data_IF_649037478461
#
_entry.id   IF_649037478461
#
_cell.length_a   1.000
_cell.length_b   1.000
_cell.length_c   1.000
_cell.angle_alpha   90.00
_cell.angle_beta   90.00
_cell.angle_gamma   90.00
#
_symmetry.space_group_name_H-M   'P 1'
#
loop_
_entity.id
_entity.type
_entity.pdbx_description
1 polymer ?
#
# COMPACT_ATOMS: atom_id res chain seq x y z
N UNK A 1 -10.12 33.97 -8.58
CA UNK A 1 -9.40 33.41 -7.99
C UNK A 1 -10.19 32.05 -7.86
N UNK A 2 -10.23 30.84 -8.10
CA UNK A 2 -11.05 29.09 -7.89
C UNK A 2 -11.04 29.67 -5.68
N UNK A 3 -12.21 28.81 -5.71
CA UNK A 3 -12.22 28.88 -4.37
C UNK A 3 -11.56 27.77 -3.71
N UNK A 4 -10.78 28.13 -2.37
CA UNK A 4 -9.83 27.53 -1.53
C UNK A 4 -10.42 25.84 -1.92
N UNK A 5 -11.38 25.31 -1.52
CA UNK A 5 -12.20 23.98 -1.71
C UNK A 5 -11.20 23.31 -3.64
N UNK A 6 -11.87 23.91 -4.06
CA UNK A 6 -11.41 23.66 -5.51
C UNK A 6 -9.80 23.35 -5.65
N UNK A 7 -9.13 24.29 -5.14
CA UNK A 7 -7.23 24.52 -5.21
C UNK A 7 -6.85 22.86 -4.32
N UNK A 8 -7.35 23.12 -2.96
CA UNK A 8 -6.88 22.07 -2.66
C UNK A 8 -7.31 20.58 -2.65
N UNK A 9 -8.48 20.63 -3.65
CA UNK A 9 -9.04 19.23 -4.35
C UNK A 9 -7.99 19.11 -5.40
N UNK A 10 -7.22 20.22 -6.45
CA UNK A 10 -6.54 20.16 -7.27
C UNK A 10 -4.79 19.64 -7.21
N UNK A 11 -4.59 19.99 -5.92
CA UNK A 11 -3.50 20.12 -5.69
C UNK A 11 -2.69 18.55 -4.82
N UNK A 12 -4.10 18.02 -4.08
CA UNK A 12 -3.61 16.82 -3.40
C UNK A 12 -3.79 15.74 -4.93
N UNK A 13 -4.88 15.97 -5.77
CA UNK A 13 -4.77 15.21 -7.21
C UNK A 13 -3.78 15.00 -7.45
N UNK A 14 -2.68 16.37 -8.16
CA UNK A 14 -1.50 16.25 -8.49
C UNK A 14 -0.58 15.67 -8.16
N UNK A 15 -0.51 16.21 -6.69
CA UNK A 15 0.36 15.55 -6.11
C UNK A 15 0.39 13.87 -5.78
N UNK A 16 -0.49 13.05 -5.65
CA UNK A 16 -0.89 11.74 -5.78
C UNK A 16 -0.49 11.79 -7.36
N UNK A 17 -0.79 11.68 -7.83
CA UNK A 17 -0.70 11.61 -9.34
C UNK A 17 0.97 11.06 -9.64
N UNK A 18 1.67 12.61 -9.71
CA UNK A 18 2.90 12.58 -9.34
C UNK A 18 3.60 11.22 -8.50
N UNK A 19 2.99 11.39 -7.25
CA UNK A 19 3.88 10.39 -6.63
C UNK A 19 3.48 8.60 -6.93
N UNK A 20 2.35 8.59 -7.52
CA UNK A 20 1.94 7.37 -8.19
C UNK A 20 3.19 7.44 -9.71
N UNK A 21 3.18 7.73 -10.33
CA UNK A 21 4.41 8.25 -11.26
C UNK A 21 5.87 7.70 -10.77
N UNK A 22 5.94 8.38 -9.85
CA UNK A 22 7.26 8.54 -9.17
C UNK A 22 7.72 7.05 -8.26
N UNK A 23 6.47 6.80 -7.66
CA UNK A 23 6.83 5.09 -6.51
C UNK A 23 6.72 3.64 -7.50
N UNK A 24 5.66 4.09 -8.41
CA UNK A 24 4.91 3.04 -8.79
C UNK A 24 5.08 2.80 -10.12
N UNK A 25 5.42 3.44 -11.03
CA UNK A 25 5.86 3.57 -12.51
C UNK A 25 6.94 3.63 -12.80
N UNK A 26 7.84 4.26 -11.63
CA UNK A 26 9.65 4.52 -12.00
C UNK A 26 9.48 5.53 -12.93
N UNK A 27 8.87 6.31 -13.33
CA UNK A 27 8.57 7.20 -14.96
C UNK A 27 7.81 8.82 -14.10
N UNK A 28 8.80 9.47 -13.44
CA UNK A 28 8.46 10.65 -13.22
C UNK A 28 8.62 12.15 -14.36
N UNK A 29 7.20 12.58 -13.92
CA UNK A 29 7.07 13.49 -14.93
C UNK A 29 7.71 14.99 -14.47
N UNK A 30 7.84 15.29 -13.40
CA UNK A 30 7.89 16.70 -13.00
C UNK A 30 9.46 16.52 -12.24
N UNK A 31 10.75 17.20 -12.02
CA UNK A 31 11.42 17.37 -11.07
C UNK A 31 10.94 17.31 -9.42
N UNK A 32 11.73 16.94 -8.47
CA UNK A 32 11.92 16.40 -6.99
C UNK A 32 11.34 18.19 -6.15
N UNK A 33 12.35 18.86 -7.09
CA UNK A 33 11.95 20.38 -6.54
C UNK A 33 10.08 20.87 -6.59
N UNK A 34 10.08 20.45 -7.92
CA UNK A 34 8.43 21.17 -8.30
C UNK A 34 7.10 20.42 -7.32
N UNK A 35 7.60 18.91 -7.22
CA UNK A 35 6.82 18.15 -6.09
C UNK A 35 6.97 19.23 -4.92
N UNK A 36 8.09 19.17 -4.32
CA UNK A 36 8.22 20.23 -2.78
C UNK A 36 7.50 21.46 -3.04
N UNK A 37 7.41 22.01 -4.32
CA UNK A 37 7.17 23.41 -3.93
C UNK A 37 5.29 22.92 -4.10
N UNK A 38 4.61 21.96 -4.80
CA UNK A 38 3.23 21.49 -4.50
C UNK A 38 2.69 21.34 -3.03
N UNK A 39 3.72 20.31 -2.96
CA UNK A 39 3.70 20.19 -1.58
C UNK A 39 3.23 21.21 -0.22
N UNK A 40 4.35 21.58 -0.87
CA UNK A 40 4.42 23.06 0.38
C UNK A 40 3.22 23.99 0.25
N UNK A 41 2.93 24.65 -0.95
CA UNK A 41 1.51 24.98 -1.35
C UNK A 41 0.26 24.42 -0.62
N UNK A 42 0.09 22.93 -0.88
CA UNK A 42 -0.96 22.23 -0.08
C UNK A 42 -0.68 22.62 1.37
N UNK A 43 0.56 22.64 1.68
CA UNK A 43 0.53 22.91 3.15
C UNK A 43 0.53 24.30 3.60
N UNK A 44 0.53 25.05 2.96
CA UNK A 44 -0.05 26.46 3.33
C UNK A 44 -1.38 27.05 3.28
N UNK A 45 -2.23 26.31 2.47
CA UNK A 45 -3.57 26.06 2.08
C UNK A 45 -3.98 25.53 3.57
N UNK A 46 -4.02 24.10 3.95
CA UNK A 46 -4.12 23.51 4.74
C UNK A 46 -3.91 24.12 6.44
N UNK A 47 -3.02 25.02 6.16
CA UNK A 47 -2.97 25.98 7.97
C UNK A 47 -3.45 27.12 7.68
N UNK A 48 -4.16 27.69 6.52
CA UNK A 48 -5.57 28.92 6.16
C UNK A 48 -7.21 28.15 6.59
N UNK A 49 -7.28 26.95 6.54
CA UNK A 49 -7.99 25.76 6.51
C UNK A 49 -7.93 25.06 7.01
N UNK A 50 -7.56 25.24 8.26
CA UNK A 50 -7.74 23.26 9.33
C UNK A 50 -8.94 22.65 8.68
N UNK A 51 -10.17 23.51 8.48
CA UNK A 51 -11.51 22.86 8.65
C UNK A 51 -11.28 21.67 7.22
N UNK A 52 -10.78 22.08 6.52
CA UNK A 52 -10.84 21.13 5.48
C UNK A 52 -9.36 20.13 5.15
N UNK A 53 -8.93 20.21 6.14
CA UNK A 53 -7.79 19.10 6.33
C UNK A 53 -8.39 17.83 5.94
N UNK A 54 -8.21 16.84 5.52
CA UNK A 54 -8.51 15.20 5.45
C UNK A 54 -8.08 14.23 5.66
N UNK A 55 -7.73 12.93 6.35
CA UNK A 55 -6.90 12.31 6.76
C UNK A 55 -6.59 11.82 5.53
N UNK A 56 -6.62 11.80 4.41
CA UNK A 56 -5.64 10.99 3.08
C UNK A 56 -5.06 11.84 2.65
N UNK A 57 -5.48 13.50 2.96
CA UNK A 57 -4.03 14.21 2.26
C UNK A 57 -2.86 13.74 2.42
N UNK A 58 -1.60 14.13 1.31
CA UNK A 58 -0.77 14.03 1.31
C UNK A 58 0.35 14.52 2.07
N UNK A 59 -0.31 15.62 3.15
CA UNK A 59 0.19 16.42 4.08
C UNK A 59 0.30 15.62 5.40
N UNK A 60 -0.58 14.41 5.55
CA UNK A 60 -1.19 13.94 6.58
C UNK A 60 -0.08 12.29 7.18
N UNK A 61 0.95 12.30 6.13
CA UNK A 61 1.44 10.70 6.19
C UNK A 61 2.23 10.59 7.18
N UNK A 62 3.43 11.43 7.44
CA UNK A 62 4.39 11.69 8.23
C UNK A 62 4.08 12.73 9.63
N UNK A 63 3.74 11.84 11.00
CA UNK A 63 3.54 13.14 11.74
C UNK A 63 2.79 12.50 13.25
N UNK A 64 2.71 11.15 13.44
CA UNK A 64 1.62 10.51 14.47
C UNK A 64 2.97 10.14 16.17
N UNK A 65 2.05 10.87 16.93
CA UNK A 65 3.43 10.40 17.95
C UNK A 65 3.68 9.14 18.03
N UNK A 66 4.17 8.40 18.53
CA UNK A 66 4.92 6.63 18.63
C UNK A 66 3.42 6.00 19.54
N UNK A 67 2.81 4.79 18.47
CA UNK A 67 1.42 4.39 19.60
C UNK A 67 2.23 3.51 20.52
N UNK A 68 1.26 3.58 21.83
CA UNK A 68 1.91 3.02 23.34
C UNK A 68 1.39 1.82 23.28
N UNK A 69 0.34 1.39 22.50
CA UNK A 69 0.19 -0.47 22.14
C UNK A 69 -0.48 -0.70 20.85
N UNK A 70 -0.68 -1.69 19.98
CA UNK A 70 -1.14 -1.88 19.08
C UNK A 70 -2.90 -2.64 19.64
N UNK A 71 -3.60 -2.42 18.95
CA UNK A 71 -4.88 -3.59 18.71
C UNK A 71 -4.19 -4.27 18.22
N UNK A 72 -5.27 -5.31 18.36
CA UNK A 72 -5.25 -6.55 17.55
C UNK A 72 -6.43 -6.41 16.20
N UNK A 73 -6.84 -6.65 15.17
CA UNK A 73 -7.34 -6.98 14.13
C UNK A 73 -7.59 -8.23 13.58
N UNK A 74 -8.83 -8.79 13.63
CA UNK A 74 -8.99 -10.42 12.40
C UNK A 74 -8.59 -9.92 11.24
N UNK A 75 -8.14 -10.91 10.43
CA UNK A 75 -8.13 -10.66 9.13
C UNK A 75 -9.08 -11.57 8.74
N UNK A 76 -10.02 -10.68 7.47
CA UNK A 76 -11.48 -11.23 7.06
C UNK A 76 -11.29 -12.74 6.40
N UNK A 77 -10.10 -12.26 5.89
CA UNK A 77 -9.75 -13.94 5.06
C UNK A 77 -8.35 -14.37 6.09
N UNK A 78 -7.96 -15.67 6.40
CA UNK A 78 -7.06 -15.59 6.84
C UNK A 78 -5.41 -15.61 6.03
N UNK A 79 -4.52 -14.96 6.15
CA UNK A 79 -2.93 -14.98 5.70
C UNK A 79 -2.07 -16.22 5.53
N UNK A 80 -2.02 -16.42 4.18
CA UNK A 80 -1.89 -18.14 4.22
C UNK A 80 -0.03 -17.99 4.35
N UNK A 81 0.47 -18.69 4.52
CA UNK A 81 1.61 -19.15 4.06
C UNK A 81 2.20 -20.23 3.17
N UNK A 82 3.79 -19.96 2.40
CA UNK A 82 3.92 -20.54 1.26
C UNK A 82 4.75 -22.36 1.70
N UNK A 83 4.72 -23.35 1.35
CA UNK A 83 5.72 -24.19 1.98
C UNK A 83 7.12 -24.02 1.08
N UNK A 84 8.10 -24.79 1.52
CA UNK A 84 9.26 -24.35 0.61
C UNK A 84 9.75 -25.67 -0.10
N UNK A 85 10.82 -25.52 -1.20
CA UNK A 85 11.45 -26.29 -1.81
C UNK A 85 12.69 -25.85 -1.87
N UNK A 86 13.88 -26.70 -1.91
CA UNK A 86 14.95 -26.11 -1.77
C UNK A 86 15.91 -26.79 -3.12
N UNK A 87 15.23 -27.50 -3.90
CA UNK A 87 15.87 -28.19 -5.09
C UNK A 87 15.01 -28.54 -6.06
N UNK A 88 15.41 -28.66 -7.15
CA UNK A 88 14.95 -28.71 -8.69
C UNK A 88 14.05 -30.14 -9.04
N UNK A 89 14.22 -30.65 -8.18
CA UNK A 89 12.97 -32.31 -8.04
C UNK A 89 12.30 -32.14 -7.04
N UNK A 90 12.01 -31.38 -6.32
CA UNK A 90 11.19 -30.94 -5.12
C UNK A 90 10.20 -30.01 -5.64
N UNK A 91 10.66 -29.32 -6.25
CA UNK A 91 9.61 -28.30 -7.49
C UNK A 91 8.75 -28.97 -8.49
N UNK A 92 9.39 -29.79 -9.57
CA UNK A 92 9.09 -30.89 -10.22
C UNK A 92 8.13 -31.88 -9.96
N UNK A 93 8.01 -32.42 -8.69
CA UNK A 93 7.56 -32.96 -7.47
C UNK A 93 6.05 -32.69 -7.19
N UNK A 94 6.25 -31.26 -6.74
CA UNK A 94 5.02 -30.17 -6.56
C UNK A 94 4.19 -30.12 -7.80
N UNK A 95 4.89 -29.43 -8.97
CA UNK A 95 4.14 -29.70 -9.98
C UNK A 95 3.56 -30.44 -10.47
N UNK A 96 4.00 -31.63 -10.68
CA UNK A 96 3.24 -32.78 -10.47
C UNK A 96 1.99 -33.20 -9.85
N UNK A 97 2.53 -32.94 -8.53
CA UNK A 97 0.99 -32.76 -7.99
C UNK A 97 -0.45 -31.94 -8.09
N UNK A 98 -0.01 -30.88 -8.53
CA UNK A 98 -0.59 -30.18 -9.09
C UNK A 98 -1.36 -30.59 -10.00
N UNK A 99 -0.67 -30.55 -10.76
CA UNK A 99 -0.88 -31.79 -12.56
C UNK A 99 -2.23 -32.61 -12.09
N UNK A 100 -1.77 -33.72 -11.22
CA UNK A 100 -2.71 -34.90 -11.19
C UNK A 100 -4.21 -34.27 -10.07
N UNK A 101 -3.95 -33.35 -9.40
CA UNK A 101 -5.23 -33.01 -8.97
C UNK A 101 -6.23 -32.55 -9.67
N UNK A 102 -5.68 -31.55 -10.69
CA UNK A 102 -6.91 -30.48 -11.93
C UNK A 102 -7.30 -31.28 -12.39
N UNK A 103 -6.96 -33.00 -12.80
CA UNK A 103 -7.36 -33.75 -13.67
C UNK A 103 -7.52 -33.23 -15.12
N UNK A 104 -6.93 -31.78 -15.16
CA UNK A 104 -6.74 -31.26 -16.56
C UNK A 104 -5.73 -31.74 -17.56
N UNK A 105 -5.92 -31.78 -18.69
CA UNK A 105 -4.37 -32.42 -19.66
C UNK A 105 -3.84 -30.78 -20.03
N UNK A 106 -5.02 -29.53 -20.12
CA UNK A 106 -4.12 -27.99 -20.33
C UNK A 106 -2.56 -27.73 -19.07
N UNK A 107 -2.26 -27.02 -20.54
CA UNK A 107 -0.88 -26.50 -19.56
C UNK A 107 -1.17 -25.56 -18.49
N UNK A 108 -0.40 -25.67 -16.83
CA UNK A 108 -0.89 -24.97 -16.10
C UNK A 108 0.41 -23.96 -15.97
N UNK A 109 -0.22 -22.43 -16.26
CA UNK A 109 0.19 -21.25 -16.93
C UNK A 109 0.54 -20.58 -14.89
N UNK A 110 1.75 -20.69 -14.42
CA UNK A 110 2.95 -20.43 -13.05
C UNK A 110 2.91 -18.53 -13.75
N UNK A 111 2.92 -18.05 -12.64
CA UNK A 111 3.08 -17.06 -12.21
C UNK A 111 4.39 -16.62 -11.14
N UNK A 112 5.78 -16.44 -11.67
CA UNK A 112 6.23 -16.39 -10.60
C UNK A 112 7.14 -15.11 -10.39
N UNK A 113 6.72 -14.88 -8.67
CA UNK A 113 7.58 -13.62 -8.14
C UNK A 113 9.05 -13.80 -7.44
N UNK A 114 9.52 -12.60 -7.42
CA UNK A 114 10.51 -12.80 -6.51
C UNK A 114 10.02 -12.56 -5.08
N UNK A 115 10.86 -13.67 -3.80
CA UNK A 115 10.59 -14.02 -2.76
C UNK A 115 10.92 -12.78 -2.05
N UNK A 116 10.56 -11.77 -2.07
CA UNK A 116 10.93 -10.36 -1.10
C UNK A 116 11.14 -10.99 0.17
N UNK A 117 12.45 -10.90 1.02
CA UNK A 117 12.55 -10.72 2.34
C UNK A 117 12.03 -10.20 3.43
N UNK A 118 11.03 -9.97 3.61
CA UNK A 118 10.30 -9.18 4.51
C UNK A 118 9.28 -9.35 5.55
N UNK A 119 8.54 -8.25 5.64
CA UNK A 119 7.44 -8.20 6.26
C UNK A 119 5.96 -8.67 5.67
N UNK A 120 5.07 -9.28 5.75
CA UNK A 120 3.82 -9.80 5.09
C UNK A 120 2.88 -8.72 5.64
N UNK A 121 1.80 -8.13 4.75
CA UNK A 121 1.32 -6.37 5.54
C UNK A 121 -0.12 -6.78 4.68
N UNK A 122 -1.00 -6.60 5.61
CA UNK A 122 -2.72 -7.09 4.53
C UNK A 122 -2.95 -5.59 4.60
N UNK A 123 -3.62 -4.45 3.86
CA UNK A 123 -3.92 -3.26 3.94
C UNK A 123 -5.57 -3.29 3.63
N UNK A 124 -6.32 -2.69 3.90
CA UNK A 124 -7.59 -2.60 3.55
C UNK A 124 -8.12 -1.23 3.25
N UNK A 125 -8.89 -1.19 2.04
CA UNK A 125 -8.99 0.06 1.58
C UNK A 125 -10.68 -0.03 1.58
N UNK A 126 -11.39 1.55 1.33
CA UNK A 126 -12.54 1.62 1.69
C UNK A 126 -12.61 2.62 0.58
N UNK A 127 -13.39 2.42 -0.29
CA UNK A 127 -13.88 3.36 -1.67
C UNK A 127 -12.40 4.39 -1.74
N UNK A 128 -11.75 3.53 -1.62
CA UNK A 128 -10.26 4.24 -2.15
C UNK A 128 -9.68 5.13 -0.88
N UNK A 129 -9.79 4.50 -0.16
CA UNK A 129 -8.85 5.19 1.45
C UNK A 129 -8.61 4.05 2.10
N UNK A 130 -7.55 4.44 2.79
CA UNK A 130 -7.17 3.57 3.74
C UNK A 130 -7.88 3.59 5.06
N UNK A 131 -8.23 2.20 5.39
CA UNK A 131 -8.81 1.86 6.78
C UNK A 131 -7.85 1.36 7.67
N UNK A 132 -7.61 0.63 7.14
CA UNK A 132 -6.62 -0.16 8.46
C UNK A 132 -5.35 -1.02 7.86
N UNK A 133 -4.26 -1.29 8.36
CA UNK A 133 -3.35 -2.37 8.06
C UNK A 133 -2.84 -2.87 8.85
N UNK A 134 -2.47 -4.36 8.99
CA UNK A 134 -1.92 -5.05 9.81
C UNK A 134 -1.01 -6.36 9.15
N UNK A 135 0.35 -6.36 10.24
CA UNK A 135 1.15 -7.81 9.49
C UNK A 135 0.10 -9.00 9.53
N UNK A 136 0.59 -9.67 9.09
CA UNK A 136 0.18 -11.32 8.76
C UNK A 136 -0.11 -12.00 10.14
N UNK A 137 1.06 -11.50 11.54
CA UNK A 137 0.82 -12.28 12.49
C UNK A 137 0.57 -13.61 12.56
N UNK A 138 -0.42 -14.22 13.68
CA UNK A 138 -0.62 -15.74 13.32
C UNK A 138 -0.76 -16.21 12.09
N UNK A 139 -1.89 -15.56 10.80
CA UNK A 139 -2.71 -15.71 9.60
C UNK A 139 -3.88 -15.50 9.99
N UNK A 140 -4.67 -15.55 10.35
CA UNK A 140 -5.91 -15.52 11.12
C UNK A 140 -6.40 -13.72 11.90
N UNK A 141 -5.10 -13.60 12.73
CA UNK A 141 -5.35 -12.32 13.58
C UNK A 141 -3.72 -11.28 12.96
N UNK A 142 -3.81 -9.98 13.28
CA UNK A 142 -2.43 -8.81 13.10
C UNK A 142 -2.82 -7.93 14.06
N UNK A 143 -1.57 -7.26 14.24
CA UNK A 143 -1.47 -5.96 15.00
C UNK A 143 -2.36 -4.70 14.14
N UNK A 144 -3.01 -3.93 14.27
CA UNK A 144 -3.65 -2.49 13.61
C UNK A 144 -2.08 -1.51 13.50
N UNK A 145 -1.83 -1.36 12.36
CA UNK A 145 -0.77 -0.69 12.27
C UNK A 145 -0.81 0.62 10.54
N UNK A 146 -1.75 1.32 10.93
CA UNK A 146 -2.28 1.91 9.57
C UNK A 146 -1.95 2.97 9.69
N UNK A 147 -0.84 3.73 10.80
CA UNK A 147 0.08 5.08 10.91
C UNK A 147 1.23 4.26 10.24
N UNK A 148 1.83 3.14 10.39
CA UNK A 148 2.85 2.82 10.23
C UNK A 148 3.36 2.78 8.43
N UNK A 149 1.92 1.69 7.78
CA UNK A 149 1.64 1.99 6.67
C UNK A 149 1.78 3.46 5.92
N UNK A 150 1.32 4.02 6.31
CA UNK A 150 1.09 5.79 5.73
C UNK A 150 2.13 6.26 5.48
N UNK A 151 3.34 5.85 6.77
CA UNK A 151 5.01 6.13 6.05
C UNK A 151 5.31 6.29 4.39
N UNK A 152 5.26 4.58 4.44
CA UNK A 152 5.65 4.05 3.15
C UNK A 152 5.07 5.06 1.85
N UNK A 153 6.03 5.38 1.08
CA UNK A 153 5.74 6.24 -0.31
C UNK A 153 5.53 4.93 -1.16
N UNK A 154 4.78 5.42 -2.54
CA UNK A 154 4.38 4.27 -2.83
C UNK A 154 3.20 3.30 -2.51
N UNK A 155 2.94 3.54 -1.06
CA UNK A 155 1.66 2.52 -0.45
C UNK A 155 0.36 3.07 -0.85
N UNK A 156 0.62 4.40 -1.52
CA UNK A 156 -0.91 5.47 -2.02
C UNK A 156 -1.90 4.68 -2.99
N UNK A 157 -2.81 4.44 -1.85
CA UNK A 157 -4.12 4.66 -2.29
C UNK A 157 -4.24 5.53 -4.40
N UNK A 158 -5.49 4.41 -4.96
CA UNK A 158 -6.07 5.29 -6.44
C UNK A 158 -6.55 6.58 -5.75
#
# INVERSE_FOLDING_TARGET
>A
MEPIEQQLTELRTTLRHHEYLYHVMDAPEIPDAEYDRLMRELRELEAQRPDLITPDSPTQRVGAAPLTAFNQIRHEVPMLSLDNVFDEESFLAFNKRVQDRLKSTENVIWCCELKLDGLAVSILYENGVLVSAAPRGDGPTGEDIPSYVRTIRGSAVR
#
